data_IF_130268208402
#
_entry.id   IF_130268208402
#
_cell.length_a   1.000
_cell.length_b   1.000
_cell.length_c   1.000
_cell.angle_alpha   90.00
_cell.angle_beta   90.00
_cell.angle_gamma   90.00
#
_symmetry.space_group_name_H-M   'P 1'
#
loop_
_entity.id
_entity.type
_entity.pdbx_description
1 polymer ?
#
# COMPACT_ATOMS: atom_id res chain seq x y z
N UNK A 1 6.42 -18.36 -12.55
CA UNK A 1 6.79 -17.24 -13.71
C UNK A 1 7.17 -16.36 -12.66
N UNK A 2 8.62 -16.20 -12.42
CA UNK A 2 9.02 -14.97 -12.01
C UNK A 2 8.89 -13.83 -12.71
N UNK A 3 7.59 -12.77 -12.10
CA UNK A 3 7.21 -11.88 -12.42
C UNK A 3 8.36 -10.84 -12.30
N UNK A 4 9.02 -9.77 -13.40
CA UNK A 4 9.84 -9.01 -13.32
C UNK A 4 9.36 -7.74 -12.51
N UNK A 5 9.98 -7.39 -11.10
CA UNK A 5 9.28 -6.35 -10.32
C UNK A 5 9.74 -4.69 -11.22
N UNK A 6 8.26 -4.62 -10.48
CA UNK A 6 8.14 -3.70 -11.47
C UNK A 6 8.95 -1.47 -10.40
N UNK A 7 9.42 -1.01 -11.52
CA UNK A 7 9.96 0.46 -11.16
C UNK A 7 8.91 1.36 -10.62
N UNK A 8 8.81 1.87 -9.47
CA UNK A 8 8.57 2.70 -9.24
C UNK A 8 9.05 4.34 -9.78
N UNK A 9 8.74 5.09 -10.63
CA UNK A 9 8.95 6.21 -10.89
C UNK A 9 9.62 7.29 -10.24
N UNK A 10 9.95 8.09 -10.14
CA UNK A 10 11.19 8.95 -9.57
C UNK A 10 9.97 9.85 -8.70
N UNK A 11 8.55 10.32 -9.62
CA UNK A 11 8.10 11.22 -9.07
C UNK A 11 6.89 10.91 -8.01
N UNK A 12 6.79 9.25 -8.01
CA UNK A 12 6.57 8.88 -6.62
C UNK A 12 7.05 8.94 -5.51
N UNK A 13 8.35 9.49 -5.47
CA UNK A 13 8.90 9.70 -3.97
C UNK A 13 8.36 9.77 -2.88
N UNK A 14 7.19 11.03 -3.00
CA UNK A 14 6.01 11.22 -2.17
C UNK A 14 5.52 10.18 -1.32
N UNK A 15 5.23 9.31 -2.74
CA UNK A 15 3.76 8.39 -2.35
C UNK A 15 4.94 7.01 -0.89
N UNK A 16 6.46 7.12 -0.75
CA UNK A 16 6.84 5.93 0.12
C UNK A 16 7.26 7.00 1.24
N UNK A 17 6.90 6.50 1.61
CA UNK A 17 6.67 7.06 3.73
C UNK A 17 7.49 6.48 4.43
N UNK A 18 8.20 7.08 4.83
CA UNK A 18 8.91 6.40 6.29
C UNK A 18 9.81 5.23 5.84
N UNK A 19 10.51 5.63 4.46
CA UNK A 19 11.48 4.58 4.09
C UNK A 19 13.02 4.46 4.81
N UNK A 20 12.63 5.07 5.35
CA UNK A 20 13.97 4.98 6.83
C UNK A 20 13.70 3.36 7.85
N UNK A 21 12.43 3.08 7.97
CA UNK A 21 11.58 2.16 8.59
C UNK A 21 11.76 1.24 8.31
N UNK A 22 11.96 0.50 6.28
CA UNK A 22 11.76 0.04 5.30
C UNK A 22 12.00 -1.66 5.95
N UNK A 23 13.15 -1.72 6.50
CA UNK A 23 14.02 -3.02 7.16
C UNK A 23 13.43 -3.46 8.76
N UNK A 24 12.61 -2.33 9.48
CA UNK A 24 12.98 -2.62 11.04
C UNK A 24 11.14 -1.99 11.01
N UNK A 25 10.28 -1.85 10.22
CA UNK A 25 8.84 -1.93 10.07
C UNK A 25 8.34 -2.51 11.31
N UNK A 26 7.34 -2.08 12.52
CA UNK A 26 6.59 -2.90 13.21
C UNK A 26 5.41 -3.64 12.44
N UNK A 27 5.21 -2.44 11.34
CA UNK A 27 3.91 -2.27 10.72
C UNK A 27 3.53 -1.53 9.20
N UNK A 28 3.45 -2.74 7.94
CA UNK A 28 3.32 -2.11 6.61
C UNK A 28 2.32 -2.48 5.58
N UNK A 29 1.97 -0.81 5.39
CA UNK A 29 0.90 -0.76 4.57
C UNK A 29 0.66 -0.01 3.29
N UNK A 30 0.19 -0.87 2.21
CA UNK A 30 0.20 -0.49 1.03
C UNK A 30 -1.31 0.06 0.75
N UNK A 31 -1.69 1.70 0.76
CA UNK A 31 -3.05 2.34 0.49
C UNK A 31 -3.15 2.88 -0.86
N UNK A 32 -4.68 2.50 -0.89
CA UNK A 32 -5.00 3.29 -1.71
C UNK A 32 -4.86 4.54 -2.28
N UNK A 33 -3.90 5.24 -2.93
CA UNK A 33 -3.59 6.62 -3.27
C UNK A 33 -4.60 7.58 -3.50
N UNK A 34 -6.06 7.41 -3.46
CA UNK A 34 -7.15 8.01 -3.17
C UNK A 34 -7.55 8.55 -1.31
N UNK A 35 -6.60 8.04 -0.49
CA UNK A 35 -6.80 7.40 1.02
C UNK A 35 -5.81 8.66 1.58
N UNK A 36 -4.69 9.15 0.71
CA UNK A 36 -3.83 10.13 1.69
C UNK A 36 -4.33 10.72 2.26
N UNK A 37 -5.34 11.84 2.64
CA UNK A 37 -5.80 12.59 3.25
C UNK A 37 -5.91 12.49 4.40
N UNK A 38 -5.88 11.19 5.08
CA UNK A 38 -6.37 10.84 5.98
C UNK A 38 -5.37 9.61 6.58
N UNK A 39 -4.48 9.38 6.24
CA UNK A 39 -3.61 8.26 6.44
C UNK A 39 -2.61 8.36 7.81
N UNK A 40 -2.02 10.21 7.71
CA UNK A 40 -1.21 10.80 9.04
C UNK A 40 -2.09 10.82 10.24
N UNK A 41 -3.62 10.74 10.70
CA UNK A 41 -4.31 11.14 10.91
C UNK A 41 -4.66 9.94 11.43
N UNK A 42 -4.99 8.73 10.57
CA UNK A 42 -5.87 7.95 11.18
C UNK A 42 -4.15 6.83 11.62
N UNK A 43 -3.25 6.75 11.11
CA UNK A 43 -1.75 6.26 11.72
C UNK A 43 -1.31 6.93 13.29
N UNK A 44 -1.62 8.10 13.64
CA UNK A 44 -1.16 9.02 14.72
C UNK A 44 -2.76 8.47 15.75
N UNK A 45 -3.85 8.56 15.43
CA UNK A 45 -4.90 7.73 16.40
C UNK A 45 -4.66 6.45 16.95
N UNK A 46 -3.69 5.83 15.21
CA UNK A 46 -3.60 3.85 15.68
C UNK A 46 -2.31 3.73 17.11
N UNK A 47 -1.45 4.45 16.82
CA UNK A 47 -0.64 4.57 17.65
C UNK A 47 -0.13 5.24 18.73
N UNK A 48 -1.84 6.03 19.23
CA UNK A 48 -2.01 6.46 20.45
C UNK A 48 -2.73 5.15 21.02
N UNK A 49 -3.01 4.34 20.32
CA UNK A 49 -4.13 3.53 20.84
C UNK A 49 -2.77 1.69 21.02
N UNK A 50 -2.00 1.88 20.48
CA UNK A 50 -0.87 1.08 20.05
C UNK A 50 0.47 1.29 20.51
N UNK A 51 0.75 1.71 21.15
CA UNK A 51 1.93 2.64 21.52
C UNK A 51 3.09 1.34 21.24
N UNK A 52 3.46 0.33 21.46
CA UNK A 52 4.11 -0.86 20.89
C UNK A 52 4.54 -0.86 19.62
N UNK A 53 3.41 -0.45 18.66
CA UNK A 53 3.72 -0.07 17.41
C UNK A 53 4.41 0.99 16.97
N UNK A 54 5.73 1.48 16.85
CA UNK A 54 6.47 2.89 16.74
C UNK A 54 6.75 3.03 15.35
N UNK A 55 6.92 2.10 14.56
CA UNK A 55 7.71 2.20 12.97
C UNK A 55 6.75 1.61 12.15
N UNK A 56 6.42 2.60 11.37
CA UNK A 56 4.99 2.50 10.33
C UNK A 56 5.70 2.94 9.05
N UNK A 57 5.83 1.85 8.06
CA UNK A 57 6.80 2.09 6.88
C UNK A 57 5.03 1.96 5.79
N UNK A 58 4.59 2.63 5.44
CA UNK A 58 3.18 2.87 4.03
C UNK A 58 3.67 3.47 2.52
N UNK A 59 2.95 2.87 1.98
CA UNK A 59 2.87 3.47 0.62
C UNK A 59 1.34 4.20 0.19
N UNK A 60 1.84 5.18 -0.90
CA UNK A 60 0.20 5.79 -1.19
C UNK A 60 0.40 5.59 -2.84
N UNK A 61 0.92 4.72 -3.50
CA UNK A 61 1.16 4.81 -4.91
C UNK A 61 0.06 4.16 -5.64
N UNK A 62 -0.07 4.19 -6.68
CA UNK A 62 -1.09 4.14 -7.60
C UNK A 62 -1.99 2.53 -7.32
N UNK A 63 -2.88 1.92 -7.18
CA UNK A 63 -3.09 0.81 -6.61
C UNK A 63 -3.11 -0.08 -7.48
N UNK A 64 -2.57 -0.12 -9.28
CA UNK A 64 -2.08 -0.80 -9.92
C UNK A 64 -0.58 -1.62 -10.14
N UNK A 65 -0.06 -0.38 -9.54
CA UNK A 65 1.60 -0.61 -8.53
C UNK A 65 2.00 -0.94 -7.51
N UNK A 66 1.20 -0.94 -6.94
CA UNK A 66 0.98 -1.33 -5.52
C UNK A 66 0.49 -3.29 -5.96
N UNK A 67 -0.60 -2.99 -6.62
CA UNK A 67 -0.52 -4.77 -6.91
C UNK A 67 0.22 -5.23 -7.71
N UNK A 68 0.80 -5.26 -8.72
CA UNK A 68 2.25 -5.22 -9.38
C UNK A 68 2.73 -5.38 -8.27
N UNK A 69 3.51 -4.50 -7.34
CA UNK A 69 4.44 -4.96 -6.43
C UNK A 69 4.32 -6.23 -6.03
N UNK A 70 2.99 -6.12 -5.32
CA UNK A 70 2.66 -7.71 -4.24
C UNK A 70 3.24 -8.84 -5.20
N UNK A 71 2.54 -8.81 -6.17
CA UNK A 71 2.35 -10.17 -7.04
C UNK A 71 3.97 -10.19 -7.49
N UNK A 72 4.86 -9.84 -7.66
CA UNK A 72 6.51 -9.71 -8.19
C UNK A 72 6.73 -10.01 -6.26
N UNK A 73 6.48 -9.59 -5.27
CA UNK A 73 7.27 -9.82 -4.06
C UNK A 73 8.19 -8.45 -3.98
N UNK A 74 8.41 -7.41 -4.56
CA UNK A 74 8.67 -6.27 -4.36
C UNK A 74 8.63 -5.31 -5.67
N UNK A 75 9.36 -4.16 -5.65
CA UNK A 75 9.27 -2.86 -6.61
C UNK A 75 10.89 -2.36 -6.28
N UNK A 76 11.08 -1.78 -7.71
CA UNK A 76 12.70 -0.95 -7.77
C UNK A 76 12.37 0.51 -7.19
N UNK A 77 12.96 1.14 -7.00
CA UNK A 77 12.91 2.56 -6.62
C UNK A 77 14.36 3.16 -6.98
N UNK A 78 14.58 4.07 -7.82
CA UNK A 78 16.21 4.01 -8.43
C UNK A 78 17.08 2.72 -8.26
N UNK A 79 18.48 2.67 -7.48
CA UNK A 79 18.96 2.05 -6.52
C UNK A 79 18.68 1.22 -6.15
N UNK A 80 16.95 1.76 -5.31
CA UNK A 80 17.01 0.72 -4.49
C UNK A 80 15.86 -1.08 -4.47
N UNK A 81 15.84 -1.74 -4.06
CA UNK A 81 14.89 -2.56 -4.00
C UNK A 81 13.92 -2.55 -2.79
N UNK A 82 12.66 -2.31 -3.17
CA UNK A 82 11.62 -2.67 -1.95
C UNK A 82 11.07 -3.53 -1.79
N UNK A 83 11.51 -4.55 -1.07
CA UNK A 83 11.50 -6.15 -1.09
C UNK A 83 10.83 -6.45 0.17
N UNK A 84 9.69 -5.86 0.07
CA UNK A 84 8.52 -6.42 1.74
C UNK A 84 7.58 -6.78 1.08
N UNK A 85 6.28 -6.99 2.13
CA UNK A 85 5.57 -7.73 1.78
C UNK A 85 4.25 -6.78 2.98
N UNK A 86 3.22 -6.39 2.23
CA UNK A 86 2.60 -5.19 2.83
C UNK A 86 2.13 -6.77 4.21
N UNK A 87 1.41 -6.10 5.37
CA UNK A 87 0.69 -6.60 6.50
C UNK A 87 -1.16 -6.02 6.21
N UNK A 88 -1.03 -4.81 5.53
CA UNK A 88 -2.50 -4.20 4.87
C UNK A 88 -2.30 -3.61 3.82
N UNK A 89 -3.26 -3.88 2.73
CA UNK A 89 -3.61 -3.71 1.48
C UNK A 89 -4.51 -3.00 1.28
N UNK A 90 -4.62 -1.84 0.82
CA UNK A 90 -6.39 -1.44 0.42
C UNK A 90 -6.55 -1.08 -0.87
N UNK A 91 -7.62 -1.99 -1.79
CA UNK A 91 -7.44 -1.93 -2.77
C UNK A 91 -8.52 -1.52 -3.22
N UNK A 92 -8.89 -0.50 -4.22
CA UNK A 92 -9.69 0.77 -5.02
C UNK A 92 -10.66 -0.71 -6.13
N UNK A 93 -10.38 -2.13 -6.08
CA UNK A 93 -11.34 -3.01 -7.06
C UNK A 93 -11.00 -3.95 -6.38
N UNK A 94 -12.55 -4.87 -6.60
CA UNK A 94 -12.73 -6.57 -5.99
C UNK A 94 -11.86 -7.47 -7.18
N UNK A 95 -11.65 -7.21 -8.06
CA UNK A 95 -10.81 -7.19 -8.91
C UNK A 95 -9.31 -7.82 -8.44
N UNK A 96 -9.04 -7.38 -7.96
CA UNK A 96 -7.46 -6.97 -7.50
C UNK A 96 -7.33 -8.03 -6.31
N UNK A 97 -8.30 -7.91 -5.16
CA UNK A 97 -8.27 -9.05 -4.30
C UNK A 97 -8.60 -10.04 -4.58
N UNK A 98 -9.61 -10.66 -5.73
CA UNK A 98 -10.14 -11.61 -6.49
C UNK A 98 -9.00 -12.46 -6.68
N UNK A 99 -7.79 -11.13 -7.66
CA UNK A 99 -6.42 -11.97 -7.91
C UNK A 99 -5.47 -12.49 -7.05
N UNK A 100 -5.33 -11.83 -5.40
CA UNK A 100 -4.81 -12.46 -4.55
C UNK A 100 -5.07 -13.29 -4.14
N UNK A 101 -6.35 -13.50 -3.81
CA UNK A 101 -6.95 -15.11 -3.34
C UNK A 101 -6.88 -16.07 -4.44
N UNK A 102 -7.09 -15.88 -5.21
CA UNK A 102 -6.41 -16.91 -6.56
C UNK A 102 -5.24 -17.83 -6.32
N UNK A 103 -4.05 -16.43 -6.01
CA UNK A 103 -2.56 -16.94 -5.46
C UNK A 103 -2.34 -17.32 -4.30
N UNK A 104 -3.00 -17.45 -3.82
CA UNK A 104 -3.04 -17.44 -2.12
C UNK A 104 -2.37 -16.57 -1.13
N UNK A 105 -2.51 -15.13 -1.69
CA UNK A 105 -1.49 -14.08 -1.00
C UNK A 105 -2.49 -13.79 0.32
N UNK A 106 -3.64 -13.90 0.12
CA UNK A 106 -4.30 -13.57 0.95
C UNK A 106 -4.85 -14.68 1.33
N UNK A 107 -6.59 -14.63 2.62
CA UNK A 107 -7.07 -15.72 2.90
C UNK A 107 -8.56 -15.20 2.59
N UNK A 108 -8.39 -13.64 3.29
CA UNK A 108 -10.16 -13.35 3.01
C UNK A 108 -9.68 -11.38 2.77
N UNK A 109 -10.68 -10.85 2.34
CA UNK A 109 -10.83 -9.82 2.20
C UNK A 109 -12.03 -8.98 2.87
N UNK A 110 -12.23 -7.70 2.78
CA UNK A 110 -14.00 -7.24 3.33
C UNK A 110 -14.12 -5.69 2.58
N UNK A 111 -15.60 -5.48 2.18
CA UNK A 111 -15.54 -3.97 2.08
C UNK A 111 -15.40 -2.88 3.39
N UNK A 112 -14.91 -2.22 3.36
CA UNK A 112 -14.99 -1.08 4.39
C UNK A 112 -15.39 0.08 4.18
N UNK A 113 -15.27 0.64 2.17
CA UNK A 113 -15.50 1.73 2.25
C UNK A 113 -16.21 2.11 1.16
N UNK A 114 -17.08 3.10 -0.12
CA UNK A 114 -17.32 3.42 -1.20
C UNK A 114 -17.33 4.64 -1.69
N UNK A 115 -16.86 4.77 -2.87
CA UNK A 115 -16.83 6.28 -3.64
C UNK A 115 -17.81 6.48 -4.13
N UNK A 116 -18.53 7.42 -4.08
CA UNK A 116 -19.37 8.33 -4.92
C UNK A 116 -19.07 9.06 -6.35
N UNK A 117 -18.53 8.84 -7.51
CA UNK A 117 -18.37 9.15 -8.62
C UNK A 117 -19.19 10.53 -8.42
N UNK A 118 -18.97 11.65 -8.67
CA UNK A 118 -19.67 12.95 -8.64
C UNK A 118 -18.96 14.10 -9.80
N UNK A 119 -20.16 14.67 -10.55
CA UNK A 119 -19.51 15.68 -11.33
C UNK A 119 -19.93 17.03 -10.40
N UNK A 120 -18.78 17.81 -10.15
CA UNK A 120 -19.17 19.50 -9.42
C UNK A 120 -18.78 20.03 -10.70
N UNK A 121 -19.99 20.90 -10.44
CA UNK A 121 -20.17 22.15 -11.29
C UNK A 121 -20.27 23.24 -10.84
N UNK A 122 -19.98 24.19 -11.31
CA UNK A 122 -20.06 25.93 -10.71
C UNK A 122 -21.41 26.41 -10.69
#
# INVERSE_FOLDING_TARGET
>A
MNLEIPEIPINYREDLHNLEYLNEADLILFMAGNQFMVIEELLSAFQKKHPEIKKIFYETLPPGLELKQILAGGARFGNMEIRVTPDIYTAVSEEAMQELLKRGLIKEYFVYLHNRIVLMVR
#
